data_IF_458456725063
#
_entry.id   IF_458456725063
#
_cell.length_a   1.000
_cell.length_b   1.000
_cell.length_c   1.000
_cell.angle_alpha   90.00
_cell.angle_beta   90.00
_cell.angle_gamma   90.00
#
_symmetry.space_group_name_H-M   'P 1'
#
loop_
_entity.id
_entity.type
_entity.pdbx_description
1 polymer ?
#
# COMPACT_ATOMS: atom_id res chain seq x y z
N UNK A 1 8.89 -8.98 10.38
CA UNK A 1 10.15 -8.69 9.34
C UNK A 1 11.51 -8.47 9.51
N UNK A 2 12.15 -9.86 8.76
CA UNK A 2 13.50 -10.22 9.31
C UNK A 2 14.00 -9.98 7.81
N UNK A 3 15.22 -9.52 8.37
CA UNK A 3 16.49 -9.15 7.00
C UNK A 3 17.56 -10.80 7.14
N UNK A 4 18.18 -11.47 6.31
CA UNK A 4 19.03 -12.39 6.02
C UNK A 4 20.14 -11.98 5.53
N UNK A 5 21.36 -12.27 5.92
CA UNK A 5 22.52 -12.08 5.59
C UNK A 5 22.72 -13.67 4.36
N UNK A 6 22.56 -13.52 3.01
CA UNK A 6 22.66 -14.63 2.14
C UNK A 6 24.26 -15.21 2.08
N UNK A 7 25.02 -14.50 2.53
CA UNK A 7 26.75 -15.46 2.87
C UNK A 7 26.70 -15.97 4.20
N UNK A 8 26.42 -15.62 4.87
CA UNK A 8 25.81 -16.27 6.30
C UNK A 8 24.61 -16.98 6.87
N UNK A 9 23.89 -16.95 5.86
CA UNK A 9 22.21 -16.98 6.61
C UNK A 9 22.13 -16.63 7.96
N UNK A 10 22.64 -15.42 8.73
CA UNK A 10 22.05 -14.97 9.39
C UNK A 10 20.95 -14.37 10.18
N UNK A 11 20.27 -14.22 10.95
CA UNK A 11 18.93 -13.55 10.39
C UNK A 11 18.90 -12.75 11.43
N UNK A 12 18.15 -11.24 11.53
CA UNK A 12 17.99 -10.31 12.83
C UNK A 12 16.85 -9.75 12.43
N UNK A 13 15.66 -9.24 13.10
CA UNK A 13 14.78 -8.81 12.95
C UNK A 13 14.71 -7.45 12.94
N UNK A 14 14.39 -6.92 11.82
CA UNK A 14 13.99 -5.67 11.28
C UNK A 14 12.96 -4.99 12.60
N UNK A 15 11.25 -5.58 12.34
CA UNK A 15 10.51 -5.04 13.17
C UNK A 15 9.58 -6.31 13.57
N UNK A 16 8.92 -6.69 14.60
CA UNK A 16 8.52 -7.45 15.38
C UNK A 16 6.23 -6.93 15.51
N UNK A 17 6.03 -7.58 15.06
CA UNK A 17 4.36 -7.40 15.58
C UNK A 17 4.38 -7.26 17.05
N UNK A 18 5.29 -8.06 17.65
CA UNK A 18 5.07 -7.79 19.47
C UNK A 18 5.61 -6.51 19.93
N UNK A 19 5.84 -6.10 19.06
CA UNK A 19 7.08 -4.39 19.06
C UNK A 19 5.28 -3.64 19.32
N UNK A 20 4.27 -3.75 18.82
CA UNK A 20 3.23 -2.72 18.27
C UNK A 20 2.38 -3.10 19.23
N UNK A 21 2.00 -4.57 19.38
CA UNK A 21 0.58 -5.19 20.03
C UNK A 21 -0.70 -4.82 18.41
N UNK A 22 0.00 -4.99 17.31
CA UNK A 22 -0.26 -5.69 15.98
C UNK A 22 0.73 -5.98 14.84
N UNK A 23 -0.40 -6.27 14.03
CA UNK A 23 0.30 -6.57 12.90
C UNK A 23 1.27 -5.83 11.90
N UNK A 24 2.06 -6.42 11.64
CA UNK A 24 3.22 -5.94 10.35
C UNK A 24 2.94 -6.44 8.83
N UNK A 25 2.46 -5.65 7.66
CA UNK A 25 2.58 -6.13 6.84
C UNK A 25 2.48 -4.61 5.46
N UNK A 26 2.29 -5.05 4.41
CA UNK A 26 2.51 -4.12 3.41
C UNK A 26 3.74 -3.37 3.39
N UNK A 27 5.18 -4.31 2.61
CA UNK A 27 6.33 -3.64 3.00
C UNK A 27 6.74 -3.62 1.41
N UNK A 28 7.74 -2.94 1.26
CA UNK A 28 8.26 -3.03 0.40
C UNK A 28 9.47 -2.01 0.27
N UNK A 29 10.59 -2.18 -0.48
CA UNK A 29 11.88 -1.36 -0.30
C UNK A 29 12.03 -0.40 -1.72
N UNK A 30 12.96 0.58 -1.50
CA UNK A 30 13.18 1.47 -2.85
C UNK A 30 14.35 0.77 -3.57
N UNK A 31 13.96 -0.06 -4.61
CA UNK A 31 15.00 -0.51 -5.41
C UNK A 31 15.80 -1.76 -5.04
N UNK A 32 14.75 -2.35 -4.03
CA UNK A 32 15.38 -3.46 -3.24
C UNK A 32 16.95 -2.92 -2.36
N UNK A 33 16.34 -1.70 -2.15
CA UNK A 33 17.80 -1.12 -0.57
C UNK A 33 17.24 -1.56 0.59
N UNK A 34 17.90 -2.17 1.78
CA UNK A 34 17.36 -2.17 2.64
C UNK A 34 17.37 -1.27 3.60
N UNK A 35 18.39 -0.20 3.20
CA UNK A 35 17.99 1.30 3.88
C UNK A 35 16.91 1.78 3.94
N UNK A 36 15.92 1.78 2.57
CA UNK A 36 15.18 2.55 2.51
C UNK A 36 13.90 1.72 1.78
N UNK A 37 12.93 1.43 3.41
CA UNK A 37 11.80 0.65 2.87
C UNK A 37 10.54 1.20 3.43
N UNK A 38 9.05 1.23 3.23
CA UNK A 38 7.53 1.53 4.05
C UNK A 38 7.39 0.03 3.88
N UNK A 39 6.43 0.04 5.57
CA UNK A 39 5.54 -0.99 5.53
C UNK A 39 4.36 -0.06 6.63
N UNK A 40 3.18 -1.17 6.76
CA UNK A 40 2.27 -0.55 7.49
C UNK A 40 2.31 -1.38 8.60
N UNK A 41 1.95 -0.97 9.74
CA UNK A 41 1.41 -1.43 11.09
C UNK A 41 -0.10 -1.28 11.40
N UNK A 42 -1.14 -2.43 11.56
CA UNK A 42 -1.61 -2.66 11.74
C UNK A 42 -2.32 -2.72 13.27
N UNK A 43 -3.78 -2.30 13.54
CA UNK A 43 -4.18 -2.42 14.73
C UNK A 43 -4.06 -1.07 16.21
N UNK A 44 -4.28 -1.28 17.06
CA UNK A 44 -4.57 0.07 17.79
C UNK A 44 -3.61 1.22 17.90
N UNK A 45 -2.05 0.54 17.06
CA UNK A 45 -1.09 1.46 17.29
C UNK A 45 -0.58 1.85 15.89
N UNK A 46 -1.88 1.57 14.91
CA UNK A 46 -1.72 1.69 13.04
C UNK A 46 -0.54 2.87 12.89
N UNK A 47 -0.10 2.20 11.96
CA UNK A 47 0.99 3.67 10.90
C UNK A 47 1.48 3.24 9.66
N UNK A 48 1.90 4.05 8.77
CA UNK A 48 2.81 3.93 8.36
C UNK A 48 4.00 4.09 8.20
N UNK A 49 4.95 3.27 8.25
CA UNK A 49 6.46 3.07 8.77
C UNK A 49 7.15 3.22 7.62
N UNK A 50 8.24 4.40 7.84
CA UNK A 50 9.28 5.05 6.43
C UNK A 50 10.44 4.95 7.01
N UNK A 51 11.20 4.21 6.78
CA UNK A 51 12.75 4.21 6.97
C UNK A 51 13.36 4.45 6.04
N UNK A 52 14.13 5.60 5.85
CA UNK A 52 14.85 6.69 4.55
C UNK A 52 16.54 6.70 5.06
N UNK A 53 17.34 6.15 4.86
CA UNK A 53 18.78 6.59 4.96
C UNK A 53 18.81 6.11 6.32
N UNK A 54 18.09 5.15 6.86
CA UNK A 54 18.27 4.60 8.31
C UNK A 54 18.02 4.65 9.43
N UNK A 55 17.16 6.19 8.59
CA UNK A 55 16.08 7.16 10.13
C UNK A 55 14.70 6.24 10.02
N UNK A 56 13.97 6.01 10.83
CA UNK A 56 12.59 5.39 10.99
C UNK A 56 11.78 6.58 11.39
N UNK A 57 10.95 6.86 10.87
CA UNK A 57 9.70 7.70 11.19
C UNK A 57 7.77 6.78 11.01
N UNK A 58 7.21 7.35 12.13
CA UNK A 58 5.86 6.85 11.72
C UNK A 58 4.85 7.90 11.30
N UNK A 59 4.06 7.76 10.09
CA UNK A 59 3.20 8.57 9.86
C UNK A 59 1.87 7.80 9.79
N UNK A 60 1.07 9.20 10.54
CA UNK A 60 -0.72 8.71 10.37
C UNK A 60 -0.75 9.07 8.97
N UNK A 61 -1.14 7.79 8.08
CA UNK A 61 -1.52 8.15 6.91
C UNK A 61 -3.13 8.33 6.42
N UNK A 62 -3.67 7.94 7.42
CA UNK A 62 -5.29 8.17 7.55
C UNK A 62 -5.76 9.65 7.56
N UNK A 63 -5.76 10.45 6.97
CA UNK A 63 -6.53 12.07 7.20
C UNK A 63 -8.02 11.88 6.49
N UNK A 64 -8.41 13.05 6.33
CA UNK A 64 -9.82 13.45 5.74
C UNK A 64 -10.18 12.90 4.08
N UNK A 65 -8.85 13.02 3.99
CA UNK A 65 -8.83 12.61 2.33
C UNK A 65 -8.66 10.92 1.84
N UNK A 66 -8.01 10.14 2.88
CA UNK A 66 -7.83 8.95 2.89
C UNK A 66 -9.21 7.95 3.08
N UNK A 67 -9.34 6.66 2.54
CA UNK A 67 -9.90 5.93 3.07
C UNK A 67 -9.95 4.96 4.75
N UNK A 68 -8.44 5.07 4.31
CA UNK A 68 -8.18 4.03 5.31
C UNK A 68 -6.45 4.66 5.26
N UNK A 69 -5.52 3.88 6.35
CA UNK A 69 -3.99 3.67 6.01
C UNK A 69 -3.74 3.51 4.70
N UNK A 70 -2.50 4.00 4.58
CA UNK A 70 -1.54 3.53 2.76
C UNK A 70 -1.45 2.61 3.39
N UNK A 71 -1.53 1.24 2.42
CA UNK A 71 -1.30 0.53 2.08
C UNK A 71 -0.44 -0.48 1.07
N UNK A 72 0.17 -1.32 0.80
CA UNK A 72 0.49 -1.85 -0.63
C UNK A 72 1.18 -1.00 -1.19
N UNK A 73 2.13 -0.02 -0.68
CA UNK A 73 3.49 0.16 -1.06
C UNK A 73 4.01 -0.08 -2.57
N UNK A 74 4.42 1.24 -3.39
CA UNK A 74 5.14 1.11 -4.44
C UNK A 74 5.97 2.39 -4.64
N UNK A 75 7.53 2.21 -4.92
CA UNK A 75 8.72 2.98 -4.35
C UNK A 75 8.40 3.63 -6.46
N UNK A 76 8.67 4.49 -6.33
CA UNK A 76 8.92 5.36 -7.78
C UNK A 76 10.43 4.99 -7.92
N UNK A 77 10.83 5.00 -9.15
CA UNK A 77 12.51 4.54 -9.83
C UNK A 77 13.17 5.48 -8.98
N UNK A 78 12.78 6.87 -8.88
CA UNK A 78 13.88 7.43 -8.69
C UNK A 78 14.06 7.82 -6.96
N UNK A 79 13.23 7.27 -6.26
CA UNK A 79 12.61 6.87 -4.84
C UNK A 79 12.09 8.08 -4.37
N UNK A 80 11.50 9.46 -4.87
CA UNK A 80 11.45 10.43 -4.26
C UNK A 80 9.80 10.30 -3.78
N UNK A 81 9.08 9.10 -5.01
CA UNK A 81 7.63 9.08 -4.39
C UNK A 81 7.19 7.42 -4.11
N UNK A 82 6.46 7.25 -3.51
CA UNK A 82 5.37 5.86 -2.88
C UNK A 82 4.32 6.40 -3.48
N UNK A 83 3.42 5.03 -3.94
CA UNK A 83 1.91 4.74 -4.68
C UNK A 83 1.79 3.90 -3.55
N UNK A 84 0.66 4.54 -3.02
CA UNK A 84 0.21 3.62 -2.24
C UNK A 84 -1.96 3.27 -2.36
N UNK A 85 -2.17 2.19 -1.75
CA UNK A 85 -3.52 2.28 -1.83
C UNK A 85 -4.41 2.89 -0.26
N UNK A 86 -5.54 2.93 -0.45
CA UNK A 86 -6.13 2.96 0.83
C UNK A 86 -7.57 1.89 0.87
N UNK A 87 -7.22 0.85 1.67
CA UNK A 87 -8.66 -0.23 1.76
C UNK A 87 -9.33 0.01 2.73
N UNK A 88 -10.37 0.16 2.60
CA UNK A 88 -11.64 -0.16 3.08
C UNK A 88 -12.04 -1.63 3.18
N UNK A 89 -11.23 -2.46 3.89
CA UNK A 89 -11.71 -4.05 4.01
C UNK A 89 -12.49 -4.43 4.98
N UNK A 90 -13.46 -5.92 4.75
CA UNK A 90 -13.65 -6.22 5.53
C UNK A 90 -13.05 -7.87 5.88
N UNK A 91 -12.98 -8.25 6.98
CA UNK A 91 -12.18 -9.37 7.11
C UNK A 91 -13.45 -10.48 7.65
N UNK A 92 -13.48 -11.82 7.24
CA UNK A 92 -14.54 -12.96 7.25
C UNK A 92 -13.90 -14.45 7.70
N UNK A 93 -14.41 -14.85 8.75
CA UNK A 93 -13.85 -16.01 9.02
C UNK A 93 -15.26 -17.13 8.67
N UNK A 94 -14.55 -18.67 8.25
CA UNK A 94 -15.44 -19.52 7.60
C UNK A 94 -14.69 -20.92 8.32
N UNK A 95 -15.94 -21.74 8.94
CA UNK A 95 -15.45 -23.05 9.46
C UNK A 95 -16.03 -24.04 8.62
N UNK A 96 -15.99 -23.47 6.96
CA UNK A 96 -15.78 -24.06 5.90
C UNK A 96 -14.16 -25.14 5.78
N UNK A 97 -13.58 -26.25 5.11
CA UNK A 97 -12.22 -26.86 5.40
C UNK A 97 -10.93 -26.01 4.31
N UNK A 98 -12.04 -25.89 2.97
CA UNK A 98 -11.50 -24.75 2.00
C UNK A 98 -11.63 -23.49 2.00
N UNK A 99 -12.69 -22.21 3.08
CA UNK A 99 -12.82 -21.28 3.20
C UNK A 99 -12.91 -20.83 4.67
N UNK A 100 -11.25 -20.81 5.15
CA UNK A 100 -11.27 -20.26 6.24
C UNK A 100 -11.00 -19.13 7.15
N UNK A 101 -10.49 -18.35 5.72
CA UNK A 101 -10.32 -16.63 5.82
C UNK A 101 -10.70 -15.99 4.33
N UNK A 102 -11.78 -15.09 4.25
CA UNK A 102 -11.90 -14.25 3.25
C UNK A 102 -11.47 -12.86 3.89
N UNK A 103 -10.98 -12.44 2.88
CA UNK A 103 -10.95 -10.50 3.25
C UNK A 103 -11.64 -9.76 1.56
N UNK A 104 -12.11 -9.08 1.82
CA UNK A 104 -12.94 -8.34 1.19
C UNK A 104 -12.51 -6.89 0.89
N UNK A 105 -12.11 -6.01 -0.60
CA UNK A 105 -12.96 -4.24 -0.29
C UNK A 105 -13.91 -4.51 -0.28
N UNK A 106 -14.12 -2.78 0.68
CA UNK A 106 -15.60 -2.40 0.36
C UNK A 106 -15.86 -1.18 -0.26
N UNK A 107 -14.14 -0.43 -0.28
CA UNK A 107 -13.95 0.50 -1.17
C UNK A 107 -12.56 0.82 -1.00
N UNK A 108 -11.96 1.48 -2.25
CA UNK A 108 -10.34 1.47 -2.58
C UNK A 108 -9.86 2.59 -3.04
N UNK A 109 -9.22 3.66 -2.77
CA UNK A 109 -8.77 4.48 -3.54
C UNK A 109 -7.06 4.12 -3.36
N UNK A 110 -6.26 5.15 -4.39
CA UNK A 110 -5.44 5.25 -4.76
C UNK A 110 -5.08 7.11 -4.10
N UNK A 111 -3.32 6.97 -3.99
CA UNK A 111 -2.44 7.96 -3.57
C UNK A 111 -1.31 8.04 -3.48
N UNK A 112 -0.81 8.85 -4.09
CA UNK A 112 0.84 9.29 -3.96
C UNK A 112 1.48 10.10 -3.20
N UNK A 113 2.69 9.63 -2.29
CA UNK A 113 2.89 10.52 -1.17
C UNK A 113 4.55 10.64 -1.73
N UNK A 114 4.38 12.42 -1.49
CA UNK A 114 5.57 12.51 -1.76
C UNK A 114 6.70 13.17 -0.47
N UNK A 115 7.98 12.19 -0.58
CA UNK A 115 8.99 12.22 0.67
C UNK A 115 9.28 13.20 1.09
N UNK A 116 9.67 14.16 -0.22
CA UNK A 116 10.34 15.50 0.09
C UNK A 116 8.95 16.71 0.84
N UNK A 117 8.01 16.54 0.18
CA UNK A 117 7.13 17.36 0.95
C UNK A 117 6.50 16.96 2.56
N UNK A 118 6.57 15.74 2.22
CA UNK A 118 5.99 15.23 3.11
C UNK A 118 3.83 15.19 3.05
N UNK A 119 4.06 15.04 1.50
CA UNK A 119 2.46 15.37 1.42
C UNK A 119 1.56 14.39 0.76
N UNK A 120 0.25 13.65 0.62
CA UNK A 120 -0.35 12.94 0.02
C UNK A 120 -1.03 14.04 -1.34
N UNK A 121 -0.52 13.64 -2.49
CA UNK A 121 -1.27 13.50 -3.79
C UNK A 121 -2.33 12.76 -3.82
N UNK A 122 -3.00 13.32 -4.65
CA UNK A 122 -4.42 13.05 -5.35
C UNK A 122 -5.12 13.00 -6.24
N UNK A 123 -5.84 12.46 -7.26
CA UNK A 123 -6.29 13.23 -8.45
C UNK A 123 -7.86 12.45 -8.75
N UNK A 124 -8.74 13.09 -8.93
CA UNK A 124 -9.81 12.46 -9.56
C UNK A 124 -9.20 11.22 -10.78
N UNK A 125 -8.33 10.62 -11.50
CA UNK A 125 -7.79 9.73 -12.06
C UNK A 125 -7.72 8.61 -11.55
N UNK A 126 -7.59 8.85 -10.14
CA UNK A 126 -6.56 7.60 -9.03
C UNK A 126 -7.76 7.37 -7.98
N UNK A 127 -8.88 8.19 -8.09
CA UNK A 127 -9.41 8.26 -6.85
C UNK A 127 -11.07 8.69 -7.31
N UNK A 128 -11.60 8.28 -7.98
CA UNK A 128 -13.53 8.25 -8.36
C UNK A 128 -14.53 7.88 -7.80
N UNK A 129 -14.99 8.38 -7.67
CA UNK A 129 -16.38 8.08 -6.87
C UNK A 129 -16.93 6.66 -7.72
N UNK A 130 -17.37 5.89 -7.10
CA UNK A 130 -18.04 3.99 -7.18
C UNK A 130 -17.28 3.60 -8.29
N UNK A 131 -16.00 3.59 -8.36
CA UNK A 131 -14.98 2.84 -8.45
C UNK A 131 -13.68 2.44 -7.13
N UNK A 132 -13.08 1.05 -7.30
CA UNK A 132 -12.00 0.68 -6.52
C UNK A 132 -11.01 0.39 -6.96
N UNK A 133 -10.28 1.61 -7.12
CA UNK A 133 -8.53 1.24 -7.21
C UNK A 133 -7.71 0.76 -6.40
N UNK A 134 -6.81 -0.22 -6.97
CA UNK A 134 -5.90 -0.49 -6.02
C UNK A 134 -4.39 -1.16 -6.15
N UNK A 135 -3.43 -1.31 -5.62
CA UNK A 135 -2.26 -1.88 -6.07
C UNK A 135 -1.26 -1.64 -7.23
N UNK A 136 -1.42 -0.11 -6.63
CA UNK A 136 -0.60 0.71 -7.71
C UNK A 136 1.39 0.39 -8.22
N UNK A 137 1.42 0.82 -9.45
CA UNK A 137 2.83 0.33 -9.89
C UNK A 137 3.23 0.72 -10.45
N UNK A 138 4.60 1.47 -9.91
CA UNK A 138 5.31 2.64 -11.27
C UNK A 138 5.73 2.27 -12.51
N UNK A 139 5.42 2.42 -13.61
CA UNK A 139 6.62 1.99 -14.49
C UNK A 139 8.45 1.90 -14.19
N UNK A 140 9.12 1.36 -15.22
CA UNK A 140 10.44 1.70 -14.74
C UNK A 140 10.88 3.11 -15.23
N UNK A 141 10.43 3.88 -16.29
CA UNK A 141 10.37 5.54 -16.23
C UNK A 141 10.05 6.34 -15.37
N UNK A 142 9.03 5.63 -14.52
CA UNK A 142 8.17 6.86 -13.34
C UNK A 142 7.62 7.37 -14.37
N UNK A 143 6.85 7.38 -15.49
CA UNK A 143 5.96 8.28 -15.80
C UNK A 143 4.56 7.90 -16.05
N UNK A 144 4.19 6.54 -15.62
CA UNK A 144 3.61 5.88 -15.57
C UNK A 144 2.65 5.25 -14.25
N UNK A 145 1.39 5.67 -14.17
CA UNK A 145 0.86 5.02 -12.49
C UNK A 145 0.07 3.25 -13.03
N UNK A 146 0.60 2.51 -13.15
CA UNK A 146 -0.57 1.66 -13.36
C UNK A 146 -1.15 0.82 -12.08
N UNK A 147 -2.03 0.11 -12.04
CA UNK A 147 -3.15 -0.14 -11.16
C UNK A 147 -4.32 -0.65 -11.11
N UNK A 148 -4.80 -1.82 -10.55
CA UNK A 148 -6.39 -2.33 -10.55
C UNK A 148 -7.06 -1.67 -10.61
N UNK A 149 -8.03 -1.70 -11.17
CA UNK A 149 -9.42 -1.18 -10.95
C UNK A 149 -10.72 -2.08 -11.04
N UNK A 150 -11.85 -2.14 -10.26
CA UNK A 150 -12.98 -2.63 -10.59
C UNK A 150 -14.03 -1.90 -9.80
N UNK A 151 -15.42 -2.10 -10.59
CA UNK A 151 -16.51 -1.38 -9.98
C UNK A 151 -17.16 -2.07 -8.81
N UNK A 152 -17.68 -1.48 -7.80
CA UNK A 152 -18.30 -2.27 -6.52
C UNK A 152 -18.93 -2.53 -7.49
N UNK A 153 -19.41 -3.98 -6.24
CA UNK A 153 -20.07 -5.02 -6.04
C UNK A 153 -20.50 -5.23 -4.42
N UNK A 154 -21.86 -5.50 -4.40
CA UNK A 154 -22.44 -5.62 -3.08
C UNK A 154 -21.69 -6.92 -2.29
N UNK A 155 -20.90 -6.47 -1.42
CA UNK A 155 -20.34 -8.12 -0.63
C UNK A 155 -20.82 -8.33 1.08
N UNK A 156 -20.95 -9.79 1.17
CA UNK A 156 -20.18 -10.67 0.30
C UNK A 156 -21.12 -11.33 -1.08
N UNK A 157 -21.91 -10.91 -1.33
CA UNK A 157 -23.29 -11.40 -1.84
C UNK A 157 -22.60 -11.46 -3.80
N UNK A 158 -21.61 -10.53 -3.97
CA UNK A 158 -21.41 -10.82 -5.23
C UNK A 158 -19.55 -10.39 -5.73
N UNK A 159 -19.09 -11.22 -4.41
CA UNK A 159 -17.94 -11.38 -4.23
C UNK A 159 -17.27 -11.54 -5.64
N UNK A 160 -18.18 -13.00 -6.02
CA UNK A 160 -17.51 -14.14 -7.32
C UNK A 160 -17.95 -13.10 -8.79
N UNK A 161 -17.90 -11.83 -8.68
CA UNK A 161 -18.19 -11.20 -9.83
C UNK A 161 -17.25 -9.83 -10.11
N UNK A 162 -16.52 -9.77 -9.20
CA UNK A 162 -15.46 -8.27 -8.81
C UNK A 162 -14.68 -9.13 -9.89
N UNK A 163 -14.46 -7.98 -10.90
CA UNK A 163 -13.45 -8.04 -11.94
C UNK A 163 -12.21 -7.15 -12.10
N UNK A 164 -11.34 -6.89 -11.93
CA UNK A 164 -10.20 -5.88 -11.86
C UNK A 164 -9.88 -6.24 -13.33
N UNK A 165 -9.69 -4.57 -14.14
CA UNK A 165 -8.79 -4.74 -15.20
C UNK A 165 -7.71 -3.55 -14.49
N UNK A 166 -6.67 -3.79 -15.50
CA UNK A 166 -5.22 -2.86 -15.25
C UNK A 166 -5.61 -1.77 -16.04
N UNK A 167 -5.45 -0.36 -14.82
CA UNK A 167 -5.40 0.87 -15.48
C UNK A 167 -4.35 1.81 -15.79
N UNK A 168 -4.22 2.54 -16.18
CA UNK A 168 -3.01 3.58 -16.26
C UNK A 168 -3.40 4.82 -16.18
N UNK A 169 -2.48 5.83 -15.64
CA UNK A 169 -2.68 7.21 -15.35
C UNK A 169 -1.00 7.40 -15.98
N UNK A 170 -1.01 8.72 -16.13
CA UNK A 170 0.31 9.67 -16.73
C UNK A 170 0.72 10.00 -15.23
N UNK A 171 2.35 10.00 -14.88
CA UNK A 171 2.37 10.63 -13.73
C UNK A 171 4.09 11.48 -14.41
N UNK A 172 4.16 12.57 -14.08
CA UNK A 172 5.32 13.52 -13.89
C UNK A 172 5.87 13.90 -13.04
N UNK A 173 6.92 12.87 -12.76
CA UNK A 173 7.57 12.92 -11.47
C UNK A 173 8.81 14.17 -10.66
N UNK A 174 8.54 15.40 -12.13
CA UNK A 174 9.45 16.44 -11.89
C UNK A 174 8.07 17.20 -10.71
N UNK A 175 7.02 17.35 -10.84
CA UNK A 175 5.57 18.13 -10.60
C UNK A 175 4.78 16.91 -9.53
N UNK A 176 4.77 15.99 -9.52
CA UNK A 176 4.17 14.95 -8.53
C UNK A 176 2.92 15.08 -9.29
N UNK A 177 2.55 15.77 -10.32
CA UNK A 177 0.89 15.43 -11.15
C UNK A 177 1.00 14.36 -11.89
N UNK A 178 -0.71 13.98 -11.40
CA UNK A 178 -1.43 12.91 -12.02
C UNK A 178 -2.48 13.60 -13.11
#
# INVERSE_FOLDING_TARGET
IYERDLSSYKERALIENTQFDGCVNCHAYNRGNPADYSLHIRGAHGATLLNIEGEMAAYNTKTDSTLGFCVYPYWHPEGEYIAYSSNNTRQGFHVLPDKLIEVFDLDSDLQVYDIRSNSLITSASIKKKDVWETFPAFSADGKTLYFCAASPKQIPTEADQIRYNLCSVRFDPATGTI
#
